data_IF_826394427767
#
_entry.id   IF_826394427767
#
_cell.length_a   1.000
_cell.length_b   1.000
_cell.length_c   1.000
_cell.angle_alpha   90.00
_cell.angle_beta   90.00
_cell.angle_gamma   90.00
#
_symmetry.space_group_name_H-M   'P 1'
#
loop_
_entity.id
_entity.type
_entity.pdbx_description
1 polymer ?
#
# COMPACT_ATOMS: atom_id res chain seq x y z
N UNK A 1 -2.10 3.90 8.41
CA UNK A 1 -1.94 4.90 9.18
C UNK A 1 -3.61 5.26 9.55
N UNK A 2 -4.29 5.39 10.49
CA UNK A 2 -5.20 5.93 10.23
C UNK A 2 -5.57 7.71 10.49
N UNK A 3 -6.14 8.23 9.27
CA UNK A 3 -5.95 9.38 9.22
C UNK A 3 -7.05 10.34 10.12
N UNK A 4 -6.43 11.54 10.56
CA UNK A 4 -7.76 12.03 11.18
C UNK A 4 -8.45 13.02 10.53
N UNK A 5 -9.39 13.35 10.90
CA UNK A 5 -10.47 13.90 9.59
C UNK A 5 -10.06 15.55 9.59
N UNK A 6 -9.43 15.83 10.24
CA UNK A 6 -8.63 17.59 10.30
C UNK A 6 -7.37 17.65 9.75
N UNK A 7 -6.79 16.34 9.01
CA UNK A 7 -5.02 16.40 8.28
C UNK A 7 -5.40 16.54 6.77
N UNK A 8 -5.08 17.95 6.44
CA UNK A 8 -4.47 18.15 4.97
C UNK A 8 -3.76 17.57 5.03
N UNK A 9 -3.59 16.64 3.87
CA UNK A 9 -2.18 15.97 3.59
C UNK A 9 -2.33 16.31 1.82
N UNK A 10 -0.60 16.79 1.86
CA UNK A 10 -0.79 17.22 0.31
C UNK A 10 -0.49 15.92 -0.55
N UNK A 11 -0.98 15.86 -1.99
CA UNK A 11 -0.87 15.07 -2.90
C UNK A 11 0.01 13.59 -2.61
N UNK A 12 1.15 13.66 -2.12
CA UNK A 12 2.17 12.60 -2.40
C UNK A 12 2.13 12.46 -0.78
N UNK A 13 1.76 13.13 0.25
CA UNK A 13 1.83 12.52 1.55
C UNK A 13 0.52 11.50 1.23
N UNK A 14 -0.96 11.56 0.72
CA UNK A 14 -2.15 11.18 0.62
C UNK A 14 -1.86 9.79 0.19
N UNK A 15 -1.12 9.97 -1.53
CA UNK A 15 -0.70 8.67 -2.08
C UNK A 15 -0.17 7.65 -1.41
N UNK A 16 1.38 8.47 -0.46
CA UNK A 16 2.07 7.22 -0.05
C UNK A 16 1.81 7.05 1.25
N UNK A 17 1.03 7.57 2.35
CA UNK A 17 0.47 7.17 3.92
C UNK A 17 -1.25 6.52 3.45
N UNK A 18 -1.71 6.56 2.53
CA UNK A 18 -2.82 5.82 2.21
C UNK A 18 -2.72 4.63 1.79
N UNK A 19 -1.73 3.94 0.56
CA UNK A 19 -1.26 3.36 0.31
C UNK A 19 -0.42 2.30 0.43
N UNK A 20 0.02 1.11 -0.18
CA UNK A 20 1.19 0.29 0.54
C UNK A 20 1.66 -0.44 -1.01
N UNK A 21 2.70 -1.35 -0.71
CA UNK A 21 3.36 -2.17 -1.94
C UNK A 21 3.51 -3.12 -1.23
N UNK A 22 3.38 -4.35 -2.50
CA UNK A 22 4.03 -5.79 -2.28
C UNK A 22 5.13 -6.07 -2.41
N UNK A 23 5.87 -6.60 -1.48
CA UNK A 23 7.24 -7.07 -1.68
C UNK A 23 7.77 -7.39 -3.40
N UNK A 24 8.59 -6.90 -3.71
CA UNK A 24 8.76 -7.39 -4.91
C UNK A 24 9.62 -8.48 -5.07
N UNK A 25 9.65 -8.98 -5.66
CA UNK A 25 10.07 -10.75 -6.33
C UNK A 25 9.57 -11.67 -7.55
N UNK A 26 10.41 -12.44 -7.82
CA UNK A 26 9.87 -12.64 -9.20
C UNK A 26 8.75 -13.41 -10.02
N UNK A 27 8.41 -13.88 -8.43
CA UNK A 27 6.97 -14.71 -8.01
C UNK A 27 5.70 -13.53 -8.23
N UNK A 28 6.19 -12.76 -7.21
CA UNK A 28 4.85 -11.79 -6.77
C UNK A 28 4.64 -11.06 -8.10
N UNK A 29 5.88 -10.25 -8.73
CA UNK A 29 5.98 -9.51 -9.84
C UNK A 29 5.38 -10.01 -11.18
N UNK A 30 5.45 -11.54 -11.14
CA UNK A 30 4.48 -12.08 -12.21
C UNK A 30 2.68 -12.59 -11.82
N UNK A 31 2.89 -12.88 -10.24
CA UNK A 31 1.37 -13.25 -10.01
C UNK A 31 0.70 -11.91 -9.68
N UNK A 32 1.20 -10.68 -9.54
CA UNK A 32 0.30 -9.53 -9.32
C UNK A 32 0.14 -8.79 -10.67
N UNK A 33 1.41 -9.43 -11.97
CA UNK A 33 0.80 -8.85 -13.15
C UNK A 33 1.62 -7.02 -13.01
N UNK A 34 2.32 -6.62 -11.99
CA UNK A 34 3.24 -5.52 -11.82
C UNK A 34 2.42 -4.22 -10.50
N UNK A 35 0.52 -5.42 -10.39
CA UNK A 35 0.02 -4.88 -9.46
C UNK A 35 0.76 -4.07 -8.06
N UNK A 36 2.06 -4.75 -7.80
CA UNK A 36 2.52 -4.97 -6.34
C UNK A 36 2.92 -3.39 -5.96
N UNK A 37 3.14 -2.33 -7.00
CA UNK A 37 3.55 -0.93 -6.81
C UNK A 37 2.28 -0.13 -6.62
N UNK A 38 1.37 -0.03 -5.45
CA UNK A 38 0.32 0.63 -5.81
C UNK A 38 0.74 2.40 -5.45
N UNK A 39 1.47 2.46 -4.52
CA UNK A 39 2.32 4.01 -4.56
C UNK A 39 2.61 4.55 -5.43
N UNK A 40 3.20 4.20 -6.16
CA UNK A 40 3.66 4.56 -7.47
C UNK A 40 2.88 4.49 -8.60
N UNK A 41 2.01 3.87 -8.69
CA UNK A 41 0.87 3.70 -9.79
C UNK A 41 0.51 5.04 -9.58
N UNK A 42 -0.10 5.22 -7.97
CA UNK A 42 -0.98 6.28 -7.70
C UNK A 42 -0.34 7.83 -7.89
N UNK A 43 0.98 7.83 -7.61
CA UNK A 43 1.80 8.70 -8.01
C UNK A 43 2.07 9.11 -9.19
N UNK A 44 1.90 8.24 -9.60
CA UNK A 44 2.34 8.24 -11.44
C UNK A 44 1.28 7.83 -12.16
N UNK A 45 -0.18 7.83 -12.29
CA UNK A 45 -0.91 6.67 -13.05
C UNK A 45 -0.86 6.64 -14.64
N UNK A 46 -0.45 7.58 -15.23
CA UNK A 46 0.10 7.67 -17.01
C UNK A 46 1.56 6.91 -16.79
N UNK A 47 2.39 6.01 -15.78
CA UNK A 47 3.38 5.46 -16.61
C UNK A 47 3.15 4.13 -16.60
N UNK A 48 3.80 3.52 -17.26
CA UNK A 48 3.79 2.05 -17.46
C UNK A 48 4.26 1.30 -16.54
N UNK A 49 3.84 0.34 -16.30
CA UNK A 49 3.46 -0.89 -14.90
C UNK A 49 5.20 -1.22 -14.90
N UNK A 50 6.06 -1.65 -16.12
CA UNK A 50 7.10 -2.26 -16.07
C UNK A 50 7.97 -1.09 -15.36
N UNK A 51 7.85 0.15 -15.69
CA UNK A 51 8.89 1.04 -15.01
C UNK A 51 8.27 1.55 -13.58
N UNK A 52 7.18 1.53 -12.86
CA UNK A 52 6.74 1.00 -11.63
C UNK A 52 8.39 0.64 -10.38
N UNK A 53 8.56 -0.51 -10.91
CA UNK A 53 10.16 -0.97 -10.13
C UNK A 53 11.06 -0.30 -10.02
N UNK A 54 11.34 1.02 -11.08
CA UNK A 54 12.51 2.03 -11.18
C UNK A 54 12.00 3.12 -10.26
N UNK A 55 10.42 3.57 -10.49
CA UNK A 55 9.85 4.43 -10.01
C UNK A 55 9.90 4.01 -8.45
N UNK A 56 9.81 2.63 -8.02
CA UNK A 56 9.58 2.53 -6.58
C UNK A 56 11.06 2.78 -6.02
N UNK A 57 12.12 2.68 -6.62
CA UNK A 57 13.71 2.80 -5.68
C UNK A 57 13.43 4.68 -5.34
N UNK A 58 12.74 5.34 -6.25
CA UNK A 58 13.57 6.96 -6.65
C UNK A 58 12.64 7.24 -5.55
N UNK A 59 11.02 6.86 -5.57
CA UNK A 59 10.23 6.88 -4.76
C UNK A 59 10.25 6.89 -2.78
N UNK A 60 10.94 5.66 -3.02
CA UNK A 60 11.04 5.12 -1.69
C UNK A 60 12.40 6.14 -1.62
N UNK A 61 13.53 6.14 -1.91
CA UNK A 61 14.75 6.99 -1.76
C UNK A 61 13.88 8.46 -1.18
N UNK A 62 12.94 8.79 -1.83
CA UNK A 62 12.78 10.65 -1.52
C UNK A 62 11.76 10.26 -0.20
N UNK A 63 11.09 9.10 0.01
CA UNK A 63 10.27 9.11 1.17
C UNK A 63 10.90 9.19 2.41
N UNK A 64 12.11 8.06 2.67
CA UNK A 64 13.21 8.09 3.24
C UNK A 64 13.99 9.32 4.07
N UNK A 65 14.46 10.36 2.79
CA UNK A 65 14.67 11.32 2.95
C UNK A 65 14.12 12.34 3.74
N UNK A 66 12.59 12.31 3.47
CA UNK A 66 12.11 12.97 3.86
C UNK A 66 11.04 12.55 5.30
N UNK A 67 11.32 11.65 5.38
CA UNK A 67 10.99 10.82 6.56
C UNK A 67 9.62 10.81 6.52
N UNK A 68 9.42 10.50 5.27
CA UNK A 68 7.55 9.98 5.03
C UNK A 68 7.24 8.47 5.23
N UNK A 69 6.70 8.21 6.15
CA UNK A 69 7.12 6.28 6.37
C UNK A 69 6.14 5.59 5.11
N UNK A 70 7.00 5.07 4.09
CA UNK A 70 6.76 4.35 3.10
C UNK A 70 6.55 2.57 3.32
N UNK A 71 5.26 1.95 2.97
CA UNK A 71 4.66 0.86 3.90
C UNK A 71 4.87 -0.21 2.58
N UNK A 72 5.74 -1.22 2.71
CA UNK A 72 5.82 -2.18 1.69
C UNK A 72 5.85 -3.38 3.16
N UNK A 73 5.14 -4.36 2.65
CA UNK A 73 4.82 -5.50 3.24
C UNK A 73 4.74 -6.73 2.13
N UNK A 74 5.42 -7.75 2.77
CA UNK A 74 5.10 -9.58 1.84
C UNK A 74 3.25 -9.83 1.66
N UNK A 75 3.46 -10.77 0.20
CA UNK A 75 2.11 -10.79 -0.12
C UNK A 75 1.12 -11.92 1.28
N UNK A 76 1.43 -12.46 1.49
CA UNK A 76 1.06 -13.64 2.54
C UNK A 76 1.02 -12.54 3.60
N UNK A 77 1.64 -11.80 4.43
CA UNK A 77 1.63 -10.63 5.44
C UNK A 77 0.64 -9.74 5.16
N UNK A 78 0.03 -9.22 4.19
CA UNK A 78 -0.61 -8.29 3.56
C UNK A 78 -2.12 -8.96 3.84
N UNK A 79 -2.44 -10.34 3.36
CA UNK A 79 -3.33 -10.43 2.87
C UNK A 79 -3.96 -11.17 5.04
N UNK A 80 -2.88 -11.79 5.61
CA UNK A 80 -3.31 -11.82 6.88
C UNK A 80 -3.32 -10.83 7.46
N UNK A 81 -3.00 -9.56 8.00
CA UNK A 81 -3.37 -8.43 7.87
C UNK A 81 -4.65 -7.96 7.67
N UNK A 82 -4.77 -7.98 6.42
CA UNK A 82 -6.70 -7.57 5.74
C UNK A 82 -7.54 -8.18 6.66
N UNK A 83 -7.11 -9.87 6.15
CA UNK A 83 -8.27 -10.86 6.89
C UNK A 83 -8.55 -10.41 8.49
N UNK A 84 -7.46 -10.56 8.93
CA UNK A 84 -7.52 -10.00 10.64
C UNK A 84 -8.45 -8.87 11.15
N UNK A 85 -7.88 -7.63 10.24
CA UNK A 85 -8.97 -6.40 10.18
C UNK A 85 -10.39 -7.27 9.93
N UNK A 86 -10.72 -7.47 8.91
CA UNK A 86 -12.05 -7.85 8.54
C UNK A 86 -12.32 -8.73 9.54
N UNK A 87 -11.86 -9.63 10.05
CA UNK A 87 -12.65 -10.13 11.35
C UNK A 87 -12.87 -9.45 12.70
N UNK A 88 -11.65 -8.33 12.94
CA UNK A 88 -12.39 -7.41 13.85
C UNK A 88 -13.37 -6.67 13.69
N UNK A 89 -13.49 -6.20 12.24
CA UNK A 89 -14.47 -4.69 12.20
C UNK A 89 -15.70 -5.43 12.20
N UNK A 90 -15.68 -7.06 11.83
CA UNK A 90 -17.03 -7.91 11.88
C UNK A 90 -17.64 -8.57 12.76
N UNK A 91 -16.61 -8.11 13.74
CA UNK A 91 -17.16 -8.96 15.39
C UNK A 91 -18.70 -8.50 15.65
N UNK A 92 -19.77 -7.13 15.45
CA UNK A 92 -20.35 -7.31 16.00
C UNK A 92 -21.53 -7.94 14.72
N UNK A 93 -21.62 -8.48 13.71
CA UNK A 93 -22.39 -8.77 12.61
C UNK A 93 -22.29 -10.39 12.82
N UNK A 94 -21.44 -11.24 13.42
CA UNK A 94 -21.45 -12.16 13.63
C UNK A 94 -22.04 -12.67 15.05
N UNK A 95 -21.76 -11.84 16.16
CA UNK A 95 -22.51 -11.89 17.30
C UNK A 95 -24.14 -11.25 17.10
N UNK A 96 -24.28 -10.50 16.14
CA UNK A 96 -26.14 -11.07 16.18
C UNK A 96 -26.72 -11.60 15.14
N UNK A 97 -25.70 -12.80 14.62
CA UNK A 97 -26.28 -13.74 14.00
C UNK A 97 -26.42 -15.12 15.09
N UNK A 98 -25.85 -15.14 16.30
CA UNK A 98 -25.56 -15.97 17.37
C UNK A 98 -26.69 -16.62 17.99
#
# INVERSE_FOLDING_TARGET
>A
PTLDSESQLDFVRRQVLTSRDVKAHPLTDFWYGGLNYQIEHHLFPSMPRNNLKRAQVIVRAFCEERSIPYRESGALESNIEILQFLYEVSAPAREARA
#
